data_IF_290375035946
#
_entry.id   IF_290375035946
#
_cell.length_a   1.000
_cell.length_b   1.000
_cell.length_c   1.000
_cell.angle_alpha   90.00
_cell.angle_beta   90.00
_cell.angle_gamma   90.00
#
_symmetry.space_group_name_H-M   'P 1'
#
loop_
_entity.id
_entity.type
_entity.pdbx_description
1 polymer ?
#
# COMPACT_ATOMS: atom_id res chain seq x y z
N UNK A 1 -22.56 10.20 -48.99
CA UNK A 1 -23.35 9.87 -48.05
C UNK A 1 -21.67 9.77 -46.95
N UNK A 2 -22.21 11.89 -46.00
CA UNK A 2 -21.06 12.10 -45.15
C UNK A 2 -21.81 12.05 -44.17
N UNK A 3 -21.24 11.90 -43.06
CA UNK A 3 -20.76 11.66 -41.73
C UNK A 3 -20.78 12.98 -41.03
N UNK A 4 -21.59 13.48 -40.06
CA UNK A 4 -21.18 14.39 -39.14
C UNK A 4 -20.55 14.76 -38.29
N UNK A 5 -19.26 15.30 -38.19
CA UNK A 5 -18.84 15.22 -36.99
C UNK A 5 -19.20 16.21 -36.02
N UNK A 6 -19.03 15.73 -34.54
CA UNK A 6 -19.77 16.17 -33.71
C UNK A 6 -18.30 17.29 -32.86
N UNK A 7 -18.68 18.25 -32.85
CA UNK A 7 -17.84 19.27 -32.41
C UNK A 7 -18.70 19.81 -31.05
N UNK A 8 -18.46 19.89 -29.77
CA UNK A 8 -18.98 20.58 -28.49
C UNK A 8 -18.03 21.88 -27.71
N UNK A 9 -17.91 22.81 -27.93
CA UNK A 9 -17.30 24.04 -27.44
C UNK A 9 -18.65 24.29 -26.97
N UNK A 10 -18.91 24.64 -25.34
CA UNK A 10 -19.29 25.52 -24.22
C UNK A 10 -19.25 27.06 -24.86
N UNK A 11 -20.71 27.53 -24.97
CA UNK A 11 -21.16 29.17 -25.18
C UNK A 11 -20.42 29.97 -24.03
N UNK A 12 -19.63 31.08 -24.52
CA UNK A 12 -19.30 32.12 -23.98
C UNK A 12 -20.61 32.93 -23.39
N UNK A 13 -20.32 32.98 -21.84
CA UNK A 13 -20.88 34.35 -21.52
C UNK A 13 -20.68 35.17 -21.24
N UNK A 14 -21.70 36.07 -22.26
CA UNK A 14 -22.16 37.90 -22.82
C UNK A 14 -21.55 38.54 -21.91
N UNK A 15 -20.85 39.65 -21.20
CA UNK A 15 -20.70 40.23 -20.31
C UNK A 15 -21.83 41.27 -21.28
N UNK A 16 -22.16 42.39 -20.50
CA UNK A 16 -23.38 43.43 -21.28
C UNK A 16 -22.79 44.48 -20.39
N UNK A 17 -22.09 45.36 -21.05
CA UNK A 17 -21.49 46.87 -20.65
C UNK A 17 -22.54 47.61 -20.78
N UNK A 18 -22.70 48.85 -19.81
CA UNK A 18 -23.42 50.25 -19.52
C UNK A 18 -22.31 50.72 -18.42
N UNK A 19 -20.99 51.50 -19.00
CA UNK A 19 -21.29 52.68 -18.83
C UNK A 19 -21.68 54.04 -18.51
N UNK A 20 -21.66 55.04 -17.51
CA UNK A 20 -20.86 56.06 -17.79
C UNK A 20 -20.81 56.67 -16.35
N UNK A 21 -19.82 58.15 -16.27
CA UNK A 21 -18.48 58.66 -16.04
C UNK A 21 -17.70 58.77 -14.94
N UNK A 22 -16.84 59.40 -14.76
CA UNK A 22 -15.56 59.08 -13.62
C UNK A 22 -15.33 60.56 -13.21
N UNK A 23 -15.94 60.50 -11.61
CA UNK A 23 -15.59 61.01 -10.78
C UNK A 23 -14.69 60.85 -9.34
N UNK A 24 -13.46 61.03 -8.81
CA UNK A 24 -12.99 61.26 -7.25
C UNK A 24 -12.28 59.82 -7.02
N UNK A 25 -10.79 59.70 -6.69
CA UNK A 25 -10.11 59.54 -6.28
C UNK A 25 -10.02 58.14 -5.16
N UNK A 26 -9.14 57.38 -4.48
CA UNK A 26 -9.08 56.17 -3.67
C UNK A 26 -9.94 56.84 -2.19
N UNK A 27 -10.33 56.37 -1.90
CA UNK A 27 -11.16 56.04 -0.46
C UNK A 27 -10.26 55.22 0.10
N UNK A 28 -9.03 55.01 0.75
CA UNK A 28 -8.40 54.79 1.88
C UNK A 28 -9.02 53.64 2.54
N UNK A 29 -9.45 52.19 2.63
CA UNK A 29 -9.78 51.28 3.22
C UNK A 29 -9.35 51.35 4.65
N UNK A 30 -10.30 51.91 5.24
CA UNK A 30 -9.97 51.65 7.12
C UNK A 30 -9.09 50.44 7.42
N UNK A 31 -7.70 50.79 7.96
CA UNK A 31 -7.12 49.62 8.77
C UNK A 31 -7.45 49.24 10.08
N UNK A 32 -8.61 48.17 9.91
CA UNK A 32 -8.64 47.35 10.88
C UNK A 32 -8.03 47.70 12.05
N UNK A 33 -8.37 48.32 13.36
CA UNK A 33 -7.68 48.55 14.37
C UNK A 33 -7.59 47.42 15.06
N UNK A 34 -5.98 46.88 14.90
CA UNK A 34 -5.58 45.50 15.70
C UNK A 34 -6.02 45.97 17.13
N UNK A 35 -6.99 44.88 17.18
CA UNK A 35 -8.00 44.62 18.87
C UNK A 35 -7.00 43.51 19.50
N UNK A 36 -6.39 44.24 20.62
CA UNK A 36 -5.62 43.64 21.56
C UNK A 36 -5.86 42.03 21.71
N UNK A 37 -5.81 40.97 21.06
CA UNK A 37 -6.92 39.68 21.52
C UNK A 37 -5.54 39.14 22.43
N UNK A 38 -6.75 38.26 23.48
CA UNK A 38 -6.51 37.59 24.14
C UNK A 38 -4.87 36.93 23.90
N UNK A 39 -3.73 36.48 24.98
CA UNK A 39 -2.58 35.86 24.76
C UNK A 39 -3.03 34.20 24.30
N UNK A 40 -3.80 33.90 24.45
CA UNK A 40 -4.37 32.64 24.56
C UNK A 40 -5.00 32.19 22.84
N UNK A 41 -6.06 33.82 22.50
CA UNK A 41 -6.58 33.43 20.99
C UNK A 41 -5.23 33.38 19.81
N UNK A 42 -4.43 34.31 20.59
CA UNK A 42 -3.19 34.49 19.82
C UNK A 42 -2.57 33.37 19.65
N UNK A 43 -2.11 33.10 20.24
CA UNK A 43 -1.65 31.55 20.12
C UNK A 43 -2.15 30.52 19.60
N UNK A 44 -3.15 30.65 19.40
CA UNK A 44 -4.65 29.50 18.63
C UNK A 44 -4.45 29.84 17.02
N UNK A 45 -4.74 31.23 17.09
CA UNK A 45 -4.06 31.63 15.81
C UNK A 45 -2.95 31.41 14.70
N UNK A 46 -1.52 31.41 15.82
CA UNK A 46 -0.67 30.91 15.37
C UNK A 46 -0.40 29.67 14.99
N UNK A 47 -0.95 28.64 16.08
CA UNK A 47 -0.49 27.26 15.44
C UNK A 47 -1.87 26.45 14.37
N UNK A 48 -3.04 26.81 14.43
CA UNK A 48 -4.53 26.75 13.84
C UNK A 48 -4.00 27.01 12.18
N UNK A 49 -4.33 28.63 12.08
CA UNK A 49 -3.89 28.95 11.10
C UNK A 49 -3.09 29.07 10.01
N UNK A 50 -3.50 28.89 8.42
CA UNK A 50 -2.72 28.41 7.18
C UNK A 50 -1.64 29.99 7.45
N UNK A 51 -2.71 31.19 7.40
CA UNK A 51 -1.99 32.57 7.16
C UNK A 51 -0.87 32.91 8.27
N UNK A 52 -0.68 31.81 9.31
CA UNK A 52 0.28 32.49 10.31
C UNK A 52 1.82 32.13 9.87
N UNK A 53 2.59 33.42 11.01
CA UNK A 53 3.86 34.06 10.66
C UNK A 53 4.91 32.86 10.80
N UNK A 54 4.08 31.55 11.73
CA UNK A 54 4.95 30.75 12.12
C UNK A 54 4.95 29.50 10.47
N UNK A 55 4.09 29.78 9.41
CA UNK A 55 4.29 29.35 8.25
C UNK A 55 5.41 29.67 7.19
N UNK A 56 5.65 31.06 7.30
CA UNK A 56 6.64 31.92 6.67
C UNK A 56 7.83 32.09 7.03
N UNK A 57 8.33 31.79 8.42
CA UNK A 57 9.58 31.72 9.20
C UNK A 57 10.21 30.35 9.59
N UNK A 58 11.43 30.65 9.82
CA UNK A 58 12.53 29.18 9.70
C UNK A 58 12.39 28.62 10.90
N UNK A 59 11.80 27.56 11.31
CA UNK A 59 11.16 27.06 12.34
C UNK A 59 12.22 26.33 13.53
N UNK A 60 13.34 26.27 12.71
CA UNK A 60 14.82 26.20 13.22
C UNK A 60 15.45 27.09 13.40
N UNK A 61 15.02 28.70 13.29
CA UNK A 61 15.61 29.74 14.47
C UNK A 61 14.53 29.69 15.54
N UNK A 62 13.37 29.35 15.64
CA UNK A 62 12.66 29.23 16.80
C UNK A 62 13.03 28.07 17.52
N UNK A 63 13.04 27.07 17.43
CA UNK A 63 12.89 25.79 18.10
C UNK A 63 14.72 25.46 18.15
N UNK A 64 14.89 26.08 19.14
CA UNK A 64 16.83 25.45 19.22
C UNK A 64 16.67 25.82 20.61
N UNK A 65 18.14 25.25 20.76
CA UNK A 65 18.83 25.08 22.11
C UNK A 65 18.73 26.51 22.98
N UNK A 66 19.20 27.17 22.64
CA UNK A 66 19.00 28.15 23.04
C UNK A 66 17.72 28.84 23.89
N UNK A 67 16.39 28.78 23.14
CA UNK A 67 15.09 28.78 23.13
C UNK A 67 14.90 27.64 24.22
N UNK A 68 15.46 26.87 24.15
CA UNK A 68 15.12 25.65 25.25
C UNK A 68 15.57 26.16 26.59
N UNK A 69 16.95 26.52 26.72
CA UNK A 69 17.72 27.21 27.84
C UNK A 69 16.79 27.97 28.49
N UNK A 70 16.05 29.02 27.67
CA UNK A 70 15.43 30.37 28.07
C UNK A 70 13.79 29.62 28.87
N UNK A 71 13.45 28.53 28.89
CA UNK A 71 12.43 27.91 29.29
C UNK A 71 12.72 28.20 30.88
N UNK A 72 11.40 27.95 31.65
CA UNK A 72 11.76 28.03 33.59
C UNK A 72 12.07 26.23 33.21
N UNK A 73 13.00 25.47 34.40
CA UNK A 73 13.14 24.40 34.48
C UNK A 73 11.87 23.33 34.57
N UNK A 74 10.83 23.41 35.16
CA UNK A 74 9.41 22.78 34.89
C UNK A 74 8.80 22.14 33.59
N UNK A 75 9.05 23.14 32.83
CA UNK A 75 8.39 23.45 31.45
C UNK A 75 9.25 22.66 30.53
N UNK A 76 10.90 22.87 30.96
CA UNK A 76 12.14 21.76 30.44
C UNK A 76 11.48 20.60 30.86
N UNK A 77 11.42 20.09 31.86
CA UNK A 77 10.90 18.51 32.38
C UNK A 77 9.67 18.17 31.85
N UNK A 78 8.98 18.71 31.56
CA UNK A 78 7.47 18.69 30.82
C UNK A 78 7.83 18.31 29.15
N UNK A 79 8.84 18.90 28.54
CA UNK A 79 8.78 18.74 27.16
C UNK A 79 9.99 17.31 26.95
N UNK A 80 11.15 17.46 28.18
CA UNK A 80 11.79 16.33 27.71
C UNK A 80 10.72 14.98 28.14
N UNK A 81 9.53 15.25 28.98
CA UNK A 81 8.83 13.87 28.68
C UNK A 81 7.85 13.69 27.55
N UNK A 82 8.22 14.28 26.29
CA UNK A 82 7.21 14.28 25.82
C UNK A 82 8.50 13.70 24.07
N UNK A 83 9.84 14.12 24.71
CA UNK A 83 11.07 13.81 23.52
C UNK A 83 11.25 12.02 23.69
N UNK A 84 11.71 11.35 22.15
CA UNK A 84 11.76 10.43 22.28
C UNK A 84 12.91 9.90 22.82
N UNK A 85 13.15 8.47 23.26
CA UNK A 85 14.26 7.99 24.30
C UNK A 85 15.66 8.69 23.51
N UNK A 86 15.48 8.08 22.36
CA UNK A 86 16.97 8.79 21.45
C UNK A 86 17.36 10.05 21.69
N UNK A 87 16.47 10.65 22.16
CA UNK A 87 17.05 12.36 22.73
C UNK A 87 18.11 12.64 23.66
N UNK A 88 18.18 11.36 24.17
CA UNK A 88 18.74 11.20 25.75
C UNK A 88 20.32 10.42 25.68
N UNK A 89 21.17 11.31 25.83
CA UNK A 89 22.70 10.64 26.01
C UNK A 89 22.73 9.11 26.89
N UNK A 90 21.60 9.04 27.72
CA UNK A 90 21.58 7.62 27.94
C UNK A 90 21.34 6.45 27.53
N UNK A 91 20.91 7.27 26.37
CA UNK A 91 20.16 6.09 24.99
C UNK A 91 20.61 4.89 25.25
N UNK A 92 21.18 3.59 24.92
CA UNK A 92 21.40 2.42 24.52
C UNK A 92 21.03 1.91 23.84
N UNK A 93 21.15 1.88 22.67
CA UNK A 93 20.15 0.96 21.55
C UNK A 93 20.33 -0.81 21.76
N UNK A 94 19.18 -1.13 22.19
CA UNK A 94 18.45 -2.30 22.67
C UNK A 94 18.44 -3.09 21.19
N UNK A 95 19.35 -3.72 20.85
CA UNK A 95 19.10 -4.88 19.54
C UNK A 95 17.72 -5.84 20.04
N UNK A 96 16.87 -6.12 19.69
CA UNK A 96 15.84 -6.77 19.82
C UNK A 96 16.37 -8.56 19.96
N UNK A 97 15.78 -9.17 21.19
CA UNK A 97 17.06 -10.70 21.49
C UNK A 97 16.70 -11.19 20.50
N UNK A 98 15.21 -11.81 19.72
CA UNK A 98 15.30 -12.16 18.26
C UNK A 98 16.12 -12.10 16.92
N UNK A 99 16.83 -10.59 17.35
CA UNK A 99 17.42 -10.34 16.25
C UNK A 99 19.10 -11.23 16.09
N UNK A 100 19.15 -11.37 14.57
CA UNK A 100 20.33 -12.28 14.26
C UNK A 100 21.44 -12.07 14.98
N UNK A 101 21.94 -10.68 14.68
CA UNK A 101 23.07 -10.07 15.14
C UNK A 101 23.49 -9.79 17.31
N UNK A 102 22.25 -10.81 17.92
CA UNK A 102 21.84 -10.36 19.40
C UNK A 102 22.98 -11.81 19.73
N UNK A 103 23.32 -12.68 18.62
CA UNK A 103 23.69 -14.28 20.02
C UNK A 103 24.94 -14.14 19.14
N UNK A 104 25.69 -12.80 18.18
CA UNK A 104 27.26 -12.86 18.71
C UNK A 104 27.65 -11.62 19.73
N UNK A 105 27.23 -11.17 21.15
CA UNK A 105 27.31 -10.77 21.74
C UNK A 105 27.98 -11.52 22.98
N UNK A 106 29.56 -11.81 23.17
CA UNK A 106 30.37 -12.47 23.65
C UNK A 106 30.37 -12.16 25.15
N UNK A 107 30.00 -12.72 26.14
CA UNK A 107 29.53 -12.61 27.10
C UNK A 107 30.03 -11.93 28.33
N UNK A 108 30.32 -10.89 28.04
CA UNK A 108 31.84 -10.07 28.76
C UNK A 108 31.23 -8.93 29.44
N UNK A 109 31.05 -8.74 30.54
CA UNK A 109 30.71 -7.65 31.51
C UNK A 109 29.10 -7.07 30.81
N UNK A 110 27.84 -7.74 31.37
CA UNK A 110 26.79 -7.30 31.60
C UNK A 110 26.60 -6.75 33.69
N UNK A 111 27.35 -5.35 33.42
CA UNK A 111 27.22 -4.38 34.85
C UNK A 111 25.40 -4.18 34.29
N UNK A 112 24.73 -4.31 35.17
CA UNK A 112 23.24 -3.95 35.48
C UNK A 112 23.79 -2.29 35.55
N UNK A 113 22.92 -1.69 34.07
CA UNK A 113 22.47 -0.10 35.01
C UNK A 113 21.56 0.12 35.61
N UNK A 114 22.33 0.54 36.87
CA UNK A 114 21.07 1.31 37.71
C UNK A 114 20.27 2.38 37.32
N UNK A 115 19.04 2.24 36.93
CA UNK A 115 18.14 3.48 36.90
C UNK A 115 18.85 4.86 37.69
N UNK A 116 19.90 5.62 37.24
CA UNK A 116 19.51 6.96 37.56
C UNK A 116 18.46 7.73 37.10
N UNK A 117 18.14 8.21 37.05
CA UNK A 117 16.91 8.99 36.69
C UNK A 117 16.75 10.73 36.06
N UNK A 118 18.64 11.02 36.28
CA UNK A 118 18.46 12.02 35.09
C UNK A 118 19.11 11.93 33.97
N UNK A 119 17.82 11.82 33.40
CA UNK A 119 18.04 11.78 32.06
C UNK A 119 18.96 13.03 31.01
N UNK A 120 20.11 13.22 31.06
CA UNK A 120 20.90 14.45 30.02
C UNK A 120 20.33 14.58 29.20
N UNK A 121 19.45 15.43 28.37
CA UNK A 121 18.96 15.85 27.16
C UNK A 121 20.26 16.19 26.43
N UNK A 122 20.33 15.37 24.96
CA UNK A 122 21.48 15.71 24.27
C UNK A 122 20.82 17.24 23.39
N UNK A 123 21.55 18.19 23.27
CA UNK A 123 21.31 19.55 22.74
C UNK A 123 21.32 19.33 21.17
N UNK A 124 22.38 18.78 20.71
CA UNK A 124 22.58 18.30 19.33
C UNK A 124 21.16 17.25 18.66
N UNK A 125 20.24 17.41 19.72
CA UNK A 125 18.11 16.77 19.00
C UNK A 125 18.48 18.12 18.11
N UNK A 126 18.27 18.96 18.61
CA UNK A 126 17.72 20.25 18.36
C UNK A 126 18.14 20.54 16.24
N UNK A 127 19.18 20.31 16.11
CA UNK A 127 20.01 20.11 14.67
C UNK A 127 20.24 18.48 14.12
N UNK A 128 19.30 17.82 14.58
CA UNK A 128 19.06 16.66 13.75
C UNK A 128 18.13 16.79 12.93
N UNK A 129 18.84 16.12 11.66
CA UNK A 129 18.12 15.66 10.71
C UNK A 129 16.56 15.24 10.42
N UNK A 130 15.86 14.59 11.88
CA UNK A 130 14.96 13.81 12.28
C UNK A 130 14.11 14.91 12.54
N UNK A 131 14.68 15.42 13.41
CA UNK A 131 14.22 16.34 14.00
C UNK A 131 13.64 18.15 13.24
N UNK A 132 14.26 17.97 12.40
CA UNK A 132 14.13 19.59 11.59
C UNK A 132 13.23 18.92 10.43
N UNK A 133 13.06 17.61 10.08
CA UNK A 133 12.05 17.52 9.33
C UNK A 133 10.90 16.73 9.64
N UNK A 134 10.63 16.59 10.81
CA UNK A 134 9.44 17.22 11.85
C UNK A 134 9.09 18.26 12.47
N UNK A 135 9.60 19.05 12.48
CA UNK A 135 9.23 20.79 12.63
C UNK A 135 8.97 21.54 11.20
N UNK A 136 9.70 21.11 9.87
CA UNK A 136 9.38 21.62 9.00
C UNK A 136 7.75 20.97 8.21
N UNK A 137 7.75 19.47 9.07
CA UNK A 137 5.90 18.87 8.69
C UNK A 137 5.23 19.04 9.37
N UNK A 138 5.70 19.83 10.25
CA UNK A 138 4.50 20.22 11.32
C UNK A 138 3.92 21.51 10.81
N UNK A 139 5.27 22.38 10.28
CA UNK A 139 5.04 23.69 9.21
C UNK A 139 4.03 23.63 8.13
N UNK A 140 4.12 22.38 7.25
CA UNK A 140 3.47 21.92 6.50
C UNK A 140 2.10 21.40 6.49
N UNK A 141 1.97 21.04 7.76
CA UNK A 141 0.51 20.58 8.38
C UNK A 141 -0.30 21.67 8.61
N UNK A 142 0.20 23.26 9.21
CA UNK A 142 -0.41 24.31 9.69
C UNK A 142 -0.63 24.79 8.55
N UNK A 143 0.07 24.38 7.25
CA UNK A 143 -0.11 25.41 6.06
C UNK A 143 -1.25 24.91 5.43
N UNK A 144 -1.51 23.59 5.65
CA UNK A 144 -2.39 22.53 4.88
C UNK A 144 -3.62 22.57 5.60
N UNK A 145 -4.16 23.17 6.57
CA UNK A 145 -5.20 23.47 7.36
C UNK A 145 -4.87 22.12 8.04
N UNK A 146 -4.34 21.09 8.35
CA UNK A 146 -4.48 19.68 9.26
C UNK A 146 -5.03 19.83 10.49
N UNK A 147 -4.22 21.31 11.18
CA UNK A 147 -4.68 21.71 12.01
C UNK A 147 -5.87 22.19 12.59
N UNK A 148 -6.83 22.47 11.53
CA UNK A 148 -8.00 22.94 11.56
C UNK A 148 -9.27 22.18 12.04
N UNK A 149 -9.74 22.83 13.29
CA UNK A 149 -11.04 21.93 13.91
C UNK A 149 -11.87 21.10 12.87
N UNK A 150 -12.05 21.71 11.41
CA UNK A 150 -12.58 20.65 10.24
C UNK A 150 -12.27 19.85 10.26
N UNK A 151 -10.97 19.78 10.00
CA UNK A 151 -9.84 18.40 10.12
C UNK A 151 -10.28 17.37 11.16
N UNK A 152 -9.87 18.31 12.38
CA UNK A 152 -9.77 17.17 13.63
C UNK A 152 -11.38 16.47 13.53
N UNK A 153 -12.49 17.28 13.43
CA UNK A 153 -13.88 16.83 13.26
C UNK A 153 -14.10 15.39 12.44
N UNK A 154 -12.80 16.00 11.05
CA UNK A 154 -13.45 14.63 9.95
C UNK A 154 -12.41 12.87 10.75
N UNK A 155 -11.09 13.78 11.53
CA UNK A 155 -10.57 12.36 11.74
C UNK A 155 -11.41 11.81 12.98
N UNK A 156 -12.17 12.43 13.72
CA UNK A 156 -12.86 11.96 15.10
C UNK A 156 -14.10 11.08 14.08
N UNK A 157 -15.07 11.84 13.37
CA UNK A 157 -15.62 10.93 12.57
C UNK A 157 -15.36 9.34 12.21
N UNK A 158 -13.77 9.95 11.34
CA UNK A 158 -13.12 8.66 10.98
C UNK A 158 -13.43 7.42 11.87
N UNK A 159 -12.02 8.24 12.98
CA UNK A 159 -12.42 7.17 14.15
C UNK A 159 -13.47 6.54 15.22
N UNK A 160 -14.64 7.53 15.21
CA UNK A 160 -16.17 6.76 15.07
C UNK A 160 -16.09 5.78 14.51
N UNK A 161 -16.20 5.86 13.21
CA UNK A 161 -16.69 4.75 12.07
C UNK A 161 -15.80 3.47 11.91
N UNK A 162 -14.99 3.35 12.45
CA UNK A 162 -13.96 2.34 12.75
C UNK A 162 -14.19 1.80 13.91
N UNK A 163 -14.69 2.33 14.95
CA UNK A 163 -14.91 1.78 16.36
C UNK A 163 -16.18 1.04 15.95
N UNK A 164 -17.48 2.30 15.83
CA UNK A 164 -18.78 1.22 15.14
C UNK A 164 -18.46 0.36 14.04
N UNK A 165 -17.67 0.10 13.39
CA UNK A 165 -17.12 -1.27 12.01
C UNK A 165 -18.63 -0.52 10.63
N UNK A 166 -18.30 0.66 10.78
CA UNK A 166 -19.33 1.27 9.91
C UNK A 166 -18.00 1.23 8.38
N UNK A 167 -16.52 1.93 8.86
CA UNK A 167 -15.33 2.22 8.44
C UNK A 167 -14.01 0.88 8.63
N UNK A 168 -13.36 0.75 7.25
CA UNK A 168 -12.78 -0.02 7.74
C UNK A 168 -11.16 0.88 7.49
N UNK A 169 -10.27 0.38 8.34
CA UNK A 169 -8.86 0.86 8.31
C UNK A 169 -8.30 -0.33 8.19
N UNK A 170 -7.20 -0.27 7.07
CA UNK A 170 -6.58 -1.66 6.33
C UNK A 170 -5.30 -1.66 7.31
N UNK A 171 -4.81 -0.45 8.36
CA UNK A 171 -4.03 -1.07 9.63
C UNK A 171 -4.29 -2.11 10.27
N UNK A 172 -5.70 -2.10 10.68
CA UNK A 172 -6.18 -2.61 11.87
C UNK A 172 -5.69 -4.15 11.00
N UNK A 173 -6.16 -4.56 10.07
CA UNK A 173 -6.54 -5.24 9.73
C UNK A 173 -4.79 -6.07 9.00
N UNK A 174 -3.94 -5.92 9.24
CA UNK A 174 -2.92 -6.07 9.21
C UNK A 174 -2.38 -6.38 10.54
N UNK A 175 -2.45 -5.71 11.78
CA UNK A 175 -2.12 -5.83 13.04
C UNK A 175 -3.00 -7.06 13.54
N UNK A 176 -4.10 -7.20 13.17
CA UNK A 176 -4.77 -8.89 13.12
C UNK A 176 -5.07 -9.67 12.84
N UNK A 177 -4.42 -9.51 11.27
CA UNK A 177 -3.50 -10.77 10.76
C UNK A 177 -2.22 -11.01 11.18
N UNK A 178 -1.44 -10.16 11.50
CA UNK A 178 -0.19 -10.32 12.16
C UNK A 178 -0.81 -11.31 13.51
N UNK A 179 -1.33 -10.48 14.42
CA UNK A 179 -1.43 -11.59 15.72
C UNK A 179 -2.68 -12.11 15.75
N UNK A 180 -3.42 -13.08 14.66
CA UNK A 180 -3.92 -14.14 14.30
C UNK A 180 -3.61 -15.40 13.49
N UNK A 181 -2.20 -14.52 12.72
CA UNK A 181 -1.85 -15.66 11.59
C UNK A 181 -0.82 -16.85 12.21
N UNK A 182 -0.28 -16.22 14.03
CA UNK A 182 0.25 -17.41 14.71
C UNK A 182 -0.27 -18.58 15.34
N UNK A 183 -1.61 -18.31 14.79
CA UNK A 183 -2.40 -19.48 15.32
C UNK A 183 -2.72 -20.56 14.32
N UNK A 184 -2.43 -20.55 12.74
CA UNK A 184 -2.72 -21.36 12.28
C UNK A 184 -1.20 -21.69 11.24
N UNK A 185 -0.22 -21.37 12.39
CA UNK A 185 1.11 -22.10 11.33
C UNK A 185 1.90 -22.74 12.18
N UNK A 186 1.29 -23.55 13.16
CA UNK A 186 2.18 -24.68 13.70
C UNK A 186 2.36 -26.13 13.00
N UNK A 187 3.20 -25.91 11.56
CA UNK A 187 3.83 -26.98 11.09
C UNK A 187 5.51 -26.90 10.76
N UNK A 188 6.26 -27.90 11.97
CA UNK A 188 7.39 -27.29 11.26
C UNK A 188 7.98 -27.82 10.45
N UNK A 189 8.38 -26.93 9.25
CA UNK A 189 9.76 -27.10 8.13
C UNK A 189 10.98 -27.05 8.59
N UNK A 190 11.88 -28.16 8.44
CA UNK A 190 13.54 -27.68 8.76
C UNK A 190 13.73 -27.17 7.56
N UNK A 191 14.20 -25.80 8.57
CA UNK A 191 15.32 -25.07 7.44
C UNK A 191 16.92 -25.93 6.97
N UNK A 192 16.39 -25.15 5.54
CA UNK A 192 18.14 -25.05 5.09
C UNK A 192 18.17 -23.46 4.35
N UNK A 193 19.11 -22.96 4.85
CA UNK A 193 19.77 -21.33 4.29
C UNK A 193 19.28 -20.89 2.86
N UNK A 194 18.73 -19.94 2.96
CA UNK A 194 19.32 -18.36 2.38
C UNK A 194 18.28 -17.43 2.47
N UNK A 195 18.71 -16.32 3.29
CA UNK A 195 18.51 -14.87 3.83
C UNK A 195 18.21 -14.30 2.84
N UNK A 196 17.15 -13.61 2.09
CA UNK A 196 16.96 -12.37 0.98
C UNK A 196 15.96 -11.18 1.83
N UNK A 197 16.33 -10.39 1.89
CA UNK A 197 15.63 -9.33 2.98
C UNK A 197 14.42 -8.79 2.49
N UNK A 198 13.29 -8.60 2.78
CA UNK A 198 11.78 -8.57 2.55
C UNK A 198 11.30 -6.86 2.83
N UNK A 199 11.61 -5.59 1.74
CA UNK A 199 11.28 -4.52 2.42
C UNK A 199 10.14 -3.85 1.16
N UNK A 200 9.83 -5.34 0.52
CA UNK A 200 8.10 -4.64 -0.56
C UNK A 200 7.24 -4.17 -0.84
N UNK A 201 6.51 -4.32 0.72
CA UNK A 201 5.40 -4.62 0.50
C UNK A 201 4.49 -3.40 0.30
N UNK A 202 4.99 -1.83 0.91
CA UNK A 202 4.51 -0.52 0.98
C UNK A 202 4.53 0.28 -0.35
N UNK A 203 5.71 -0.23 -0.98
CA UNK A 203 5.67 0.56 -2.21
C UNK A 203 4.25 -0.21 -3.28
N UNK A 204 4.04 -1.35 -3.26
CA UNK A 204 3.30 -1.69 -4.18
C UNK A 204 1.35 -1.19 -4.43
N UNK A 205 1.16 -0.60 -3.46
CA UNK A 205 -0.28 0.07 -3.82
C UNK A 205 -0.30 1.49 -4.54
N UNK A 206 1.00 2.44 -4.05
CA UNK A 206 1.09 3.45 -4.45
C UNK A 206 1.20 3.49 -6.03
N UNK A 207 2.54 2.34 -6.14
CA UNK A 207 2.65 2.19 -7.90
C UNK A 207 1.93 1.63 -8.84
N UNK A 208 0.20 1.25 -8.04
CA UNK A 208 -0.50 0.14 -8.85
C UNK A 208 -1.17 1.18 -10.25
N UNK A 209 -1.32 2.53 -9.97
CA UNK A 209 -1.70 3.27 -10.80
C UNK A 209 -1.31 3.53 -12.18
N UNK A 210 0.09 3.70 -12.49
CA UNK A 210 0.76 3.49 -13.46
C UNK A 210 0.41 2.25 -14.31
N UNK A 211 1.56 1.31 -13.22
CA UNK A 211 0.77 0.23 -14.25
C UNK A 211 0.07 -0.53 -14.39
N UNK A 212 -1.14 -0.07 -14.12
CA UNK A 212 -2.89 -0.08 -14.48
C UNK A 212 -3.13 -0.14 -16.12
N UNK A 213 -1.96 0.27 -16.99
CA UNK A 213 -1.50 0.38 -18.55
C UNK A 213 -1.03 -0.90 -19.25
N UNK A 214 -0.70 -1.88 -18.19
CA UNK A 214 -0.25 -3.27 -18.97
C UNK A 214 -1.11 -4.03 -18.90
N UNK A 215 -1.22 -4.65 -20.28
CA UNK A 215 -2.35 -5.64 -20.26
C UNK A 215 -1.93 -7.36 -20.46
N UNK A 216 -2.76 -8.40 -19.77
CA UNK A 216 -2.16 -9.29 -20.04
C UNK A 216 -1.57 -9.67 -20.89
N UNK A 217 -2.08 -9.91 -22.56
CA UNK A 217 -1.63 -9.84 -23.68
C UNK A 217 0.09 -9.37 -23.48
N UNK A 218 0.43 -8.31 -23.08
CA UNK A 218 1.62 -7.61 -22.81
C UNK A 218 2.75 -8.59 -22.13
N UNK A 219 2.15 -9.34 -20.72
CA UNK A 219 2.93 -9.75 -19.82
C UNK A 219 3.04 -11.74 -20.65
N UNK A 220 2.32 -12.08 -21.96
CA UNK A 220 2.32 -13.13 -22.07
C UNK A 220 3.51 -12.71 -23.46
N UNK A 221 3.31 -11.59 -23.88
CA UNK A 221 4.14 -11.36 -25.52
C UNK A 221 5.70 -10.92 -24.69
N UNK A 222 5.96 -10.76 -23.43
CA UNK A 222 7.15 -10.37 -22.74
C UNK A 222 7.58 -11.63 -22.40
N UNK A 223 6.52 -13.06 -22.48
CA UNK A 223 7.55 -14.13 -21.62
C UNK A 223 7.06 -14.35 -20.24
N UNK A 224 6.97 -12.95 -19.10
CA UNK A 224 6.19 -13.52 -17.51
C UNK A 224 5.40 -14.36 -17.55
N UNK A 225 4.14 -14.93 -18.73
CA UNK A 225 3.11 -15.68 -18.28
C UNK A 225 3.45 -16.93 -19.58
N UNK A 226 4.19 -18.31 -19.27
CA UNK A 226 5.03 -18.92 -20.93
C UNK A 226 3.67 -20.34 -20.57
N UNK A 227 3.92 -20.92 -21.47
CA UNK A 227 2.86 -22.28 -21.71
C UNK A 227 3.20 -23.34 -20.67
N UNK A 228 2.80 -23.84 -19.83
CA UNK A 228 2.60 -24.63 -19.26
C UNK A 228 2.52 -24.51 -17.84
N UNK A 229 2.42 -22.99 -17.01
CA UNK A 229 2.01 -22.25 -15.99
C UNK A 229 1.13 -22.33 -15.52
N UNK A 230 0.57 -22.55 -14.51
CA UNK A 230 -0.56 -22.81 -14.02
C UNK A 230 -0.67 -20.97 -13.16
N UNK A 231 -2.19 -20.86 -13.52
CA UNK A 231 -2.89 -19.99 -13.01
C UNK A 231 -4.11 -20.33 -12.03
N UNK A 232 -3.59 -20.33 -10.87
CA UNK A 232 -4.80 -20.18 -9.63
C UNK A 232 -5.36 -19.55 -9.40
N UNK A 233 -6.75 -19.99 -9.04
CA UNK A 233 -7.43 -18.50 -8.49
C UNK A 233 -8.25 -18.66 -7.27
N UNK A 234 -8.21 -17.66 -6.65
CA UNK A 234 -8.74 -17.78 -5.30
C UNK A 234 -9.34 -16.39 -4.30
N UNK A 235 -10.70 -16.38 -4.72
CA UNK A 235 -11.96 -15.55 -3.98
C UNK A 235 -12.52 -15.37 -2.77
N UNK A 236 -13.09 -15.28 -2.15
CA UNK A 236 -13.86 -14.78 -1.03
C UNK A 236 -14.84 -14.20 -1.39
N UNK A 237 -16.47 -14.35 -1.52
CA UNK A 237 -17.74 -14.14 -1.89
C UNK A 237 -18.50 -13.97 -0.27
N UNK A 238 -18.03 -12.36 0.24
CA UNK A 238 -18.58 -12.51 1.21
C UNK A 238 -20.16 -12.78 1.47
N UNK A 239 -20.55 -12.07 0.32
CA UNK A 239 -21.57 -11.96 0.18
C UNK A 239 -23.04 -13.36 -0.11
N UNK A 240 -22.01 -14.23 -0.37
CA UNK A 240 -22.77 -15.75 -0.38
C UNK A 240 -21.95 -16.48 0.23
N UNK A 241 -21.44 -16.12 1.65
CA UNK A 241 -19.96 -16.88 2.59
C UNK A 241 -19.46 -18.31 1.82
N UNK A 242 -18.83 -17.87 0.66
CA UNK A 242 -18.45 -19.25 -0.24
C UNK A 242 -16.79 -18.94 -0.46
N UNK A 243 -15.93 -19.36 -0.56
CA UNK A 243 -14.40 -19.49 -1.13
C UNK A 243 -14.40 -20.42 -2.54
N UNK A 244 -14.14 -19.83 -2.96
CA UNK A 244 -13.90 -20.32 -4.85
C UNK A 244 -12.18 -20.31 -5.26
N UNK A 245 -11.58 -21.89 -5.16
CA UNK A 245 -10.51 -22.17 -5.37
C UNK A 245 -10.52 -22.67 -6.85
N UNK A 246 -9.74 -22.60 -7.69
CA UNK A 246 -9.90 -22.93 -9.28
C UNK A 246 -8.58 -22.62 -10.01
N UNK A 247 -7.85 -24.01 -10.24
CA UNK A 247 -6.36 -23.96 -11.20
C UNK A 247 -6.55 -24.22 -12.76
N UNK A 248 -5.80 -23.10 -13.63
CA UNK A 248 -6.04 -23.33 -14.87
C UNK A 248 -4.60 -23.51 -15.75
N UNK A 249 -4.33 -24.31 -16.73
CA UNK A 249 -2.94 -24.27 -17.57
C UNK A 249 -3.01 -23.64 -18.46
N UNK A 250 -2.02 -22.75 -18.71
CA UNK A 250 -1.78 -22.69 -20.24
C UNK A 250 -1.14 -23.35 -20.75
N UNK A 251 -2.36 -24.24 -21.99
CA UNK A 251 -2.23 -25.00 -23.32
C UNK A 251 -1.00 -23.87 -24.03
N UNK A 252 -0.94 -23.20 -24.35
CA UNK A 252 -0.87 -22.42 -25.71
C UNK A 252 -0.92 -20.73 -25.69
N UNK A 253 0.11 -20.15 -26.25
CA UNK A 253 0.03 -18.61 -26.54
C UNK A 253 -0.01 -18.13 -28.41
N UNK A 254 -1.37 -17.92 -28.49
CA UNK A 254 -1.32 -17.29 -29.98
C UNK A 254 -0.25 -16.30 -29.97
N UNK A 255 0.22 -16.94 -31.24
CA UNK A 255 1.75 -15.52 -31.75
C UNK A 255 1.38 -14.62 -32.07
N UNK A 256 0.58 -14.46 -32.83
CA UNK A 256 0.23 -12.96 -33.24
C UNK A 256 -0.20 -11.76 -32.58
N UNK A 257 -1.64 -12.40 -31.48
CA UNK A 257 -2.83 -11.78 -30.69
C UNK A 257 -1.67 -11.97 -28.97
N UNK A 258 -1.18 -12.86 -28.88
CA UNK A 258 -0.67 -13.39 -27.52
C UNK A 258 -2.02 -13.86 -26.81
N UNK A 259 -2.77 -14.11 -27.17
CA UNK A 259 -4.02 -14.47 -26.55
C UNK A 259 -3.72 -15.56 -25.84
N UNK A 260 -4.35 -16.13 -24.15
CA UNK A 260 -3.74 -17.40 -23.66
C UNK A 260 -5.29 -18.57 -24.21
N UNK A 261 -4.03 -19.65 -24.49
CA UNK A 261 -5.18 -20.81 -24.50
C UNK A 261 -5.26 -21.44 -23.16
N UNK A 262 -6.25 -21.59 -22.23
CA UNK A 262 -6.14 -21.97 -21.02
C UNK A 262 -7.16 -23.34 -20.40
N UNK A 263 -6.75 -24.09 -19.88
CA UNK A 263 -7.22 -25.37 -19.63
C UNK A 263 -7.90 -25.45 -18.39
N UNK A 264 -9.47 -25.60 -17.75
CA UNK A 264 -10.03 -26.26 -16.81
C UNK A 264 -10.47 -26.95 -16.45
N UNK A 265 -10.68 -27.93 -15.37
CA UNK A 265 -11.88 -28.89 -15.43
C UNK A 265 -12.67 -28.25 -14.83
N UNK A 266 -14.28 -28.91 -15.71
CA UNK A 266 -15.67 -28.73 -14.72
C UNK A 266 -16.18 -28.64 -13.53
N UNK A 267 -16.88 -28.10 -13.17
CA UNK A 267 -17.75 -28.22 -11.54
C UNK A 267 -16.44 -27.38 -10.33
N UNK A 268 -16.81 -28.17 -9.11
CA UNK A 268 -16.25 -27.42 -8.00
C UNK A 268 -14.84 -27.84 -7.85
N UNK A 269 -14.22 -28.63 -8.64
CA UNK A 269 -12.76 -29.22 -8.65
C UNK A 269 -11.62 -28.31 -8.54
N UNK A 270 -11.08 -28.11 -7.30
CA UNK A 270 -9.78 -27.16 -7.40
C UNK A 270 -8.34 -27.31 -8.32
N UNK A 271 -7.76 -28.47 -8.32
CA UNK A 271 -6.95 -28.69 -8.92
C UNK A 271 -6.73 -29.68 -10.60
N UNK A 272 -6.03 -29.51 -11.19
CA UNK A 272 -5.85 -29.99 -12.27
C UNK A 272 -5.68 -31.59 -12.05
N UNK A 273 -6.05 -32.37 -13.43
CA UNK A 273 -5.93 -34.01 -13.39
C UNK A 273 -4.36 -34.04 -13.36
N UNK A 274 -3.84 -35.01 -13.08
CA UNK A 274 -1.91 -35.10 -13.18
C UNK A 274 -2.05 -35.08 -14.36
N UNK A 275 -2.79 -35.72 -15.19
CA UNK A 275 -1.86 -36.14 -16.62
C UNK A 275 -1.87 -34.66 -17.57
N UNK A 276 -2.43 -33.63 -16.56
CA UNK A 276 -2.53 -32.05 -17.36
C UNK A 276 -1.11 -31.29 -16.70
N UNK A 277 -1.09 -31.89 -15.80
CA UNK A 277 0.15 -31.52 -14.47
C UNK A 277 1.88 -31.70 -15.74
N UNK A 278 1.65 -32.63 -16.76
CA UNK A 278 3.09 -32.63 -17.38
C UNK A 278 3.30 -31.25 -17.56
N UNK A 279 4.69 -30.99 -18.27
CA UNK A 279 5.67 -29.49 -18.48
C UNK A 279 4.73 -29.52 -20.36
N UNK A 280 4.56 -30.13 -20.70
CA UNK A 280 3.86 -30.09 -22.07
C UNK A 280 2.22 -30.36 -21.66
N UNK A 281 1.32 -29.75 -21.73
CA UNK A 281 0.06 -29.54 -21.46
C UNK A 281 -0.57 -30.59 -22.67
N UNK A 282 -1.02 -31.64 -22.75
CA UNK A 282 -1.58 -32.57 -23.57
C UNK A 282 -3.06 -32.12 -24.24
N UNK A 283 -3.53 -32.52 -25.34
CA UNK A 283 -4.41 -32.02 -25.82
C UNK A 283 -5.91 -32.37 -24.94
N UNK A 284 -6.66 -31.33 -24.83
CA UNK A 284 -8.12 -30.91 -24.24
C UNK A 284 -8.66 -32.47 -24.08
N UNK A 285 -8.95 -33.50 -23.18
CA UNK A 285 -9.77 -34.78 -23.70
C UNK A 285 -10.82 -34.56 -22.42
N UNK A 286 -12.31 -34.82 -22.65
CA UNK A 286 -13.34 -34.43 -22.29
C UNK A 286 -13.38 -35.26 -20.82
N UNK A 287 -13.06 -34.11 -19.36
CA UNK A 287 -14.10 -33.50 -19.33
C UNK A 287 -13.62 -32.25 -19.21
N UNK A 288 -12.35 -31.92 -19.70
CA UNK A 288 -11.18 -30.75 -19.52
C UNK A 288 -11.96 -30.00 -20.31
N UNK A 289 -11.74 -28.52 -20.16
CA UNK A 289 -12.59 -27.90 -21.11
C UNK A 289 -11.11 -26.59 -21.76
N UNK A 290 -11.39 -25.70 -23.01
CA UNK A 290 -10.51 -24.62 -23.22
C UNK A 290 -11.16 -23.32 -22.97
N UNK A 291 -10.21 -22.31 -22.88
CA UNK A 291 -10.74 -20.86 -23.42
C UNK A 291 -10.01 -20.15 -24.12
N UNK A 292 -10.45 -19.19 -24.65
CA UNK A 292 -9.58 -18.28 -25.51
C UNK A 292 -10.13 -16.61 -24.19
N UNK A 293 -8.60 -16.39 -23.55
CA UNK A 293 -8.15 -15.51 -22.80
C UNK A 293 -7.80 -14.49 -23.02
N UNK A 294 -7.92 -12.80 -22.99
CA UNK A 294 -7.16 -11.64 -23.48
C UNK A 294 -7.34 -10.69 -22.48
N UNK A 295 -7.94 -11.35 -20.77
CA UNK A 295 -7.95 -10.51 -19.76
C UNK A 295 -8.16 -10.64 -18.44
N UNK A 296 -7.74 -10.70 -17.49
CA UNK A 296 -7.58 -11.53 -16.75
C UNK A 296 -9.19 -11.13 -15.99
N UNK A 297 -10.01 -10.28 -16.28
CA UNK A 297 -11.73 -10.52 -16.08
C UNK A 297 -12.75 -11.42 -17.06
N UNK A 298 -12.10 -11.81 -18.11
CA UNK A 298 -12.59 -12.82 -18.82
C UNK A 298 -11.87 -14.09 -18.28
N UNK A 299 -10.51 -14.34 -17.64
CA UNK A 299 -10.24 -15.49 -17.29
C UNK A 299 -11.20 -15.79 -15.73
N UNK A 300 -11.28 -14.60 -14.72
CA UNK A 300 -12.25 -14.29 -14.07
C UNK A 300 -13.75 -15.10 -13.88
N UNK A 301 -14.15 -14.32 -15.21
CA UNK A 301 -15.69 -14.85 -15.35
C UNK A 301 -15.57 -16.17 -16.43
N UNK A 302 -14.75 -16.88 -16.81
CA UNK A 302 -14.63 -18.07 -16.92
C UNK A 302 -15.09 -19.40 -16.01
N UNK A 303 -13.62 -19.15 -15.23
CA UNK A 303 -13.39 -19.98 -13.90
C UNK A 303 -14.52 -19.91 -13.28
N UNK A 304 -15.35 -18.71 -12.94
CA UNK A 304 -16.90 -18.89 -12.29
C UNK A 304 -17.68 -19.34 -12.96
N UNK A 305 -18.27 -19.35 -14.60
CA UNK A 305 -18.41 -20.04 -14.73
C UNK A 305 -18.75 -21.56 -14.86
N UNK A 306 -17.44 -21.88 -14.57
CA UNK A 306 -17.22 -23.06 -15.29
C UNK A 306 -17.37 -23.87 -13.52
N UNK A 307 -17.49 -23.27 -12.46
CA UNK A 307 -17.35 -23.67 -11.01
C UNK A 307 -19.26 -24.02 -11.42
N UNK A 308 -19.49 -22.32 -11.64
CA UNK A 308 -21.17 -22.49 -11.17
C UNK A 308 -21.83 -22.25 -10.19
N UNK A 309 -21.32 -21.76 -9.15
CA UNK A 309 -21.89 -21.68 -7.93
C UNK A 309 -21.98 -20.32 -7.61
N UNK A 310 -21.38 -19.36 -8.34
CA UNK A 310 -21.78 -18.12 -8.35
C UNK A 310 -22.22 -17.10 -9.73
N UNK A 311 -23.59 -16.75 -9.77
CA UNK A 311 -24.27 -15.90 -10.72
C UNK A 311 -23.37 -15.24 -11.32
N UNK A 312 -23.62 -14.60 -12.33
CA UNK A 312 -22.99 -13.58 -13.16
C UNK A 312 -23.14 -12.44 -12.35
N UNK A 313 -25.07 -12.09 -12.05
CA UNK A 313 -25.04 -10.67 -11.29
C UNK A 313 -24.72 -10.52 -10.20
N UNK A 314 -24.16 -11.41 -9.51
CA UNK A 314 -23.47 -11.58 -7.87
C UNK A 314 -21.92 -11.67 -8.18
N UNK A 315 -20.98 -11.30 -9.35
CA UNK A 315 -19.91 -11.23 -9.06
C UNK A 315 -19.28 -9.94 -9.00
N UNK A 316 -18.20 -9.61 -8.42
CA UNK A 316 -17.86 -8.45 -7.39
C UNK A 316 -17.37 -8.34 -8.91
N UNK A 317 -17.51 -6.36 -9.31
CA UNK A 317 -16.34 -6.14 -10.31
C UNK A 317 -15.16 -5.25 -9.58
N UNK A 318 -14.23 -6.12 -8.96
CA UNK A 318 -13.15 -6.29 -8.03
C UNK A 318 -12.23 -6.36 -9.37
N UNK A 319 -10.60 -5.68 -8.52
CA UNK A 319 -9.86 -6.08 -9.42
C UNK A 319 -8.95 -7.73 -10.02
N UNK A 320 -9.71 -8.14 -10.98
CA UNK A 320 -9.35 -9.77 -10.83
C UNK A 320 -7.54 -9.44 -11.05
N UNK A 321 -6.95 -9.19 -11.26
CA UNK A 321 -5.46 -8.98 -11.56
C UNK A 321 -5.01 -9.89 -9.80
N UNK A 322 -5.19 -9.08 -8.71
CA UNK A 322 -5.08 -9.85 -7.14
C UNK A 322 -5.85 -10.96 -6.85
N UNK A 323 -6.55 -11.60 -7.71
CA UNK A 323 -7.13 -12.95 -7.27
C UNK A 323 -6.42 -13.98 -8.24
N UNK A 324 -5.42 -13.61 -8.87
CA UNK A 324 -4.45 -15.09 -9.58
C UNK A 324 -3.04 -15.17 -8.95
N UNK A 325 -2.72 -16.26 -9.06
CA UNK A 325 -1.16 -16.73 -8.72
C UNK A 325 -0.75 -17.50 -10.04
N UNK A 326 0.34 -17.45 -10.13
CA UNK A 326 1.40 -17.75 -11.47
C UNK A 326 1.84 -19.05 -10.13
N UNK A 327 2.11 -19.65 -11.41
CA UNK A 327 2.84 -21.21 -9.97
C UNK A 327 3.33 -21.75 -12.06
N UNK A 328 5.24 -21.90 -11.30
CA UNK A 328 6.01 -22.31 -12.85
C UNK A 328 6.67 -23.28 -12.40
N UNK A 329 7.79 -24.08 -13.41
CA UNK A 329 8.20 -25.12 -12.74
C UNK A 329 9.81 -24.92 -12.22
N UNK A 330 10.18 -25.21 -11.40
CA UNK A 330 11.67 -24.78 -11.20
C UNK A 330 13.00 -25.31 -11.88
N UNK A 331 12.80 -24.88 -12.82
CA UNK A 331 13.76 -25.54 -13.91
C UNK A 331 13.44 -25.55 -15.41
N UNK A 332 14.49 -26.09 -16.46
CA UNK A 332 13.65 -26.08 -18.16
C UNK A 332 13.35 -27.87 -18.09
N UNK A 333 12.04 -27.30 -18.76
CA UNK A 333 11.22 -28.69 -19.00
C UNK A 333 11.52 -30.08 -18.53
N UNK A 334 12.90 -30.51 -18.69
CA UNK A 334 13.61 -31.66 -18.86
C UNK A 334 14.00 -32.35 -17.51
N UNK A 335 14.55 -31.78 -16.36
CA UNK A 335 14.42 -32.12 -15.09
C UNK A 335 13.26 -32.73 -14.09
N UNK A 336 12.86 -33.64 -14.71
CA UNK A 336 11.59 -34.83 -14.42
C UNK A 336 11.60 -35.51 -13.33
N UNK A 337 12.87 -35.07 -12.52
CA UNK A 337 13.34 -35.98 -11.30
C UNK A 337 12.23 -35.41 -10.40
N UNK A 338 11.87 -34.89 -10.16
CA UNK A 338 10.77 -33.84 -8.98
C UNK A 338 9.40 -33.86 -9.42
N UNK A 339 8.91 -34.89 -9.19
CA UNK A 339 7.55 -35.33 -9.16
C UNK A 339 6.80 -34.56 -7.64
N UNK A 340 7.27 -33.47 -6.80
CA UNK A 340 6.58 -32.82 -6.12
C UNK A 340 5.50 -33.11 -5.54
N UNK A 341 5.21 -33.78 -4.09
CA UNK A 341 4.26 -34.13 -3.86
C UNK A 341 2.43 -32.77 -3.61
N UNK A 342 3.13 -31.96 -4.46
CA UNK A 342 2.45 -30.75 -4.33
C UNK A 342 1.27 -30.83 -5.33
N UNK A 343 -0.23 -30.69 -5.32
CA UNK A 343 -1.36 -31.04 -5.88
C UNK A 343 -1.59 -30.18 -7.17
N UNK A 344 -0.16 -29.26 -7.48
CA UNK A 344 0.10 -28.62 -8.74
C UNK A 344 1.33 -29.50 -10.03
N UNK A 345 1.68 -30.73 -9.57
CA UNK A 345 3.29 -31.14 -10.18
C UNK A 345 4.14 -30.32 -9.93
N UNK A 346 4.91 -30.40 -8.40
CA UNK A 346 6.47 -30.03 -8.62
C UNK A 346 6.32 -27.98 -8.79
N UNK A 347 5.57 -27.72 -9.52
CA UNK A 347 5.42 -26.01 -9.52
C UNK A 347 5.50 -25.29 -8.23
N UNK A 348 6.56 -23.95 -8.14
CA UNK A 348 6.48 -23.21 -7.23
C UNK A 348 5.72 -21.66 -7.59
N UNK A 349 5.23 -21.35 -6.71
CA UNK A 349 4.85 -19.72 -6.89
C UNK A 349 5.85 -18.64 -7.20
N UNK A 350 5.08 -18.25 -8.46
CA UNK A 350 5.97 -17.19 -9.06
C UNK A 350 5.46 -15.77 -8.61
N UNK A 351 4.73 -15.84 -8.29
CA UNK A 351 3.68 -14.67 -7.70
C UNK A 351 2.41 -14.26 -8.22
N UNK A 352 2.03 -13.64 -7.55
CA UNK A 352 0.58 -12.73 -8.30
C UNK A 352 0.33 -12.03 -9.38
N UNK A 353 -0.64 -12.07 -10.40
CA UNK A 353 -0.51 -11.61 -11.58
C UNK A 353 -0.56 -10.05 -10.84
N UNK A 354 -1.02 -9.64 -10.46
CA UNK A 354 -1.23 -8.13 -10.05
C UNK A 354 0.76 -7.78 -9.50
N UNK A 355 1.43 -8.61 -8.83
CA UNK A 355 2.94 -8.45 -8.44
C UNK A 355 3.73 -8.77 -9.59
N UNK A 356 3.35 -9.27 -10.66
CA UNK A 356 4.35 -10.23 -12.03
C UNK A 356 4.13 -9.05 -13.07
N UNK A 357 3.02 -8.13 -12.94
CA UNK A 357 2.87 -6.84 -13.67
C UNK A 357 3.54 -5.53 -13.25
N UNK A 358 3.46 -5.13 -11.84
CA UNK A 358 4.37 -4.66 -11.20
C UNK A 358 5.34 -4.46 -11.38
N UNK A 359 6.07 -5.69 -11.40
CA UNK A 359 7.61 -5.78 -11.71
C UNK A 359 8.02 -5.62 -12.91
N UNK A 360 7.13 -6.66 -13.75
CA UNK A 360 7.45 -6.15 -15.54
C UNK A 360 7.40 -4.43 -15.84
N UNK A 361 6.54 -3.88 -15.09
CA UNK A 361 6.27 -2.24 -15.04
C UNK A 361 7.45 -1.32 -14.89
N UNK A 362 8.52 -1.40 -13.90
CA UNK A 362 9.85 -1.38 -13.36
C UNK A 362 11.11 -1.74 -14.19
N UNK A 363 11.00 -3.15 -14.69
CA UNK A 363 12.15 -3.62 -15.45
C UNK A 363 12.28 -2.96 -16.77
N UNK A 364 11.07 -2.10 -16.82
CA UNK A 364 11.18 -1.42 -18.67
C UNK A 364 11.48 -0.07 -18.71
#
# INVERSE_FOLDING_TARGET
>A
MDRPRRSTRPPARLQAAATPPPTSAPAARPKRKTQDAEPFDQLQFLLKNPKSTLTSMDISDLINAASFNMLSPESQEMLKALLPPTAFLSFKRTIDPDHPSASDSMDVDQLTPSASTSRTLDMTVFTDSHFLAAAHTLQDHIYSDWMSDAHAARVKKYEDGIRDGTLAAAWKDEIWERNNISSTMLRPVISNGQAAPSNHVAESNARAGEAAEIKLVTLAKHGVLRVGDIIAYKRNFSGLDIQIEKDAIIQSIHPKTYALTVLFEPGTTKYLPAHLLTPIPAEPSAPTQSATITSPSMLETGMLDIDGRVERARRPNGNAWKCFTVWRWRGEPGDMEVLGEGGRGGRESHGTLFYLRGTYYHER
#
